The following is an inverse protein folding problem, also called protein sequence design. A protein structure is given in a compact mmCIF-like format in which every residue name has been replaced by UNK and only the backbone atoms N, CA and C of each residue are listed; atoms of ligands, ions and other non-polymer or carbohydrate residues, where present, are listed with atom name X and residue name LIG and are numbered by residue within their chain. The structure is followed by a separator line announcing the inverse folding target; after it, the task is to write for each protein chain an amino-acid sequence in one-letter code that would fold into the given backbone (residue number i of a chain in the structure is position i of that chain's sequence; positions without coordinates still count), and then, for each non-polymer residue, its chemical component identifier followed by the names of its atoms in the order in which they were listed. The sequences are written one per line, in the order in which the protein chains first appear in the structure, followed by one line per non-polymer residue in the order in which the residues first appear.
data_IF_132741418904
#
_entry.id   IF_132741418904
#
_cell.length_a   1.000
_cell.length_b   1.000
_cell.length_c   1.000
_cell.angle_alpha   90.00
_cell.angle_beta   90.00
_cell.angle_gamma   90.00
#
_symmetry.space_group_name_H-M   'P 1'
#
loop_
_entity.id
_entity.type
_entity.pdbx_description
1 polymer ?
#
# COMPACT_ATOMS: atom_id res chain seq x y z
N UNK A 1 -68.11 -14.20 49.96
CA UNK A 1 -66.50 -13.78 50.33
C UNK A 1 -65.25 -15.03 50.00
N UNK A 2 -65.90 -16.16 49.41
CA UNK A 2 -64.51 -16.91 48.63
C UNK A 2 -64.06 -16.70 47.16
N UNK A 3 -65.08 -15.78 46.39
CA UNK A 3 -64.59 -15.29 45.60
C UNK A 3 -63.57 -13.94 45.37
N UNK A 4 -63.75 -13.02 46.39
CA UNK A 4 -62.80 -11.90 46.88
C UNK A 4 -61.59 -12.31 47.61
N UNK A 5 -61.51 -13.46 48.38
CA UNK A 5 -60.31 -14.16 48.75
C UNK A 5 -59.92 -14.06 47.48
N UNK A 6 -60.31 -15.11 46.95
CA UNK A 6 -59.31 -15.62 45.72
C UNK A 6 -58.82 -14.80 45.02
N UNK A 7 -59.33 -13.61 44.28
CA UNK A 7 -59.13 -12.09 43.45
C UNK A 7 -57.88 -11.62 44.76
N UNK A 8 -57.90 -11.52 46.12
CA UNK A 8 -57.11 -10.79 46.87
C UNK A 8 -55.40 -12.12 46.75
N UNK A 9 -56.04 -13.35 47.02
CA UNK A 9 -54.72 -14.32 46.78
C UNK A 9 -54.32 -13.88 45.77
N UNK A 10 -54.74 -14.08 44.05
CA UNK A 10 -53.98 -13.99 42.85
C UNK A 10 -53.40 -12.96 42.75
N UNK A 11 -53.57 -11.87 43.15
CA UNK A 11 -53.10 -10.16 43.89
C UNK A 11 -51.95 -10.03 44.26
N UNK A 12 -51.76 -10.94 45.82
CA UNK A 12 -50.82 -11.02 46.61
C UNK A 12 -49.54 -12.23 45.61
N UNK A 13 -50.07 -12.85 45.74
CA UNK A 13 -48.94 -13.75 45.01
C UNK A 13 -48.54 -13.35 43.53
N UNK A 14 -48.87 -12.75 42.50
CA UNK A 14 -48.52 -12.17 41.46
C UNK A 14 -47.38 -10.89 42.06
N UNK A 15 -47.88 -10.42 42.52
CA UNK A 15 -47.29 -9.28 43.81
C UNK A 15 -45.50 -9.80 44.22
N UNK A 16 -46.16 -10.80 44.95
CA UNK A 16 -44.76 -11.71 45.45
C UNK A 16 -43.59 -12.38 44.22
N UNK A 17 -44.24 -12.91 43.48
CA UNK A 17 -43.29 -12.83 41.96
C UNK A 17 -42.42 -11.60 41.58
N UNK A 18 -43.04 -10.59 41.39
CA UNK A 18 -42.75 -9.27 40.63
C UNK A 18 -41.53 -8.71 41.96
N UNK A 19 -41.59 -9.14 43.28
CA UNK A 19 -40.86 -8.61 43.89
C UNK A 19 -39.37 -9.38 44.41
N UNK A 20 -39.98 -11.48 43.78
CA UNK A 20 -38.83 -11.75 43.76
C UNK A 20 -38.03 -11.43 42.30
N UNK A 21 -38.57 -11.04 41.32
CA UNK A 21 -37.77 -10.50 39.93
C UNK A 21 -37.24 -9.75 40.12
N UNK A 22 -37.66 -8.33 40.96
CA UNK A 22 -37.03 -7.30 41.26
C UNK A 22 -35.75 -7.18 42.35
N UNK A 23 -35.90 -8.22 43.41
CA UNK A 23 -34.71 -8.55 43.94
C UNK A 23 -33.59 -9.68 43.73
N UNK A 24 -33.80 -10.57 42.50
CA UNK A 24 -32.58 -10.88 41.55
C UNK A 24 -32.08 -9.47 40.85
N UNK A 25 -33.02 -8.78 40.24
CA UNK A 25 -32.62 -7.91 39.52
C UNK A 25 -31.79 -7.09 40.09
N UNK A 26 -31.90 -6.54 41.14
CA UNK A 26 -31.01 -5.90 42.40
C UNK A 26 -29.54 -6.53 42.97
N UNK A 27 -29.88 -8.02 42.88
CA UNK A 27 -29.02 -8.69 43.50
C UNK A 27 -27.50 -8.89 42.09
N UNK A 28 -27.99 -8.51 41.11
CA UNK A 28 -26.84 -8.46 39.58
C UNK A 28 -26.91 -7.36 39.35
N UNK A 29 -27.34 -6.47 40.37
CA UNK A 29 -26.69 -4.94 39.47
C UNK A 29 -25.63 -5.18 39.07
N UNK A 30 -24.55 -5.64 39.63
CA UNK A 30 -22.89 -5.31 39.52
C UNK A 30 -22.29 -7.24 38.50
N UNK A 31 -23.50 -7.70 37.94
CA UNK A 31 -22.68 -8.62 37.51
C UNK A 31 -22.84 -8.57 35.78
N UNK A 32 -21.81 -8.38 35.24
CA UNK A 32 -21.12 -8.14 33.84
C UNK A 32 -22.38 -8.72 33.16
N UNK A 33 -22.76 -8.50 31.95
CA UNK A 33 -23.93 -8.48 30.83
C UNK A 33 -25.16 -9.10 31.39
N UNK A 34 -25.89 -8.91 32.79
CA UNK A 34 -26.93 -9.17 33.24
C UNK A 34 -27.80 -8.25 32.18
N UNK A 35 -29.14 -9.27 31.77
CA UNK A 35 -30.13 -8.64 31.47
C UNK A 35 -31.21 -8.79 32.05
N UNK A 36 -31.60 -7.55 32.51
CA UNK A 36 -32.58 -7.03 33.19
C UNK A 36 -33.77 -7.82 32.95
N UNK A 37 -34.56 -8.75 33.97
CA UNK A 37 -36.08 -9.51 33.83
C UNK A 37 -37.46 -7.94 34.53
N UNK A 38 -38.55 -8.31 33.72
CA UNK A 38 -39.81 -7.59 34.03
C UNK A 38 -40.90 -8.95 34.27
N UNK A 39 -41.46 -8.88 35.05
CA UNK A 39 -42.57 -9.70 34.83
C UNK A 39 -44.15 -8.84 34.60
N UNK A 40 -44.88 -9.29 33.44
CA UNK A 40 -45.90 -8.47 32.81
C UNK A 40 -47.00 -9.66 33.92
N UNK A 41 -48.07 -8.69 33.64
CA UNK A 41 -49.50 -9.36 34.46
C UNK A 41 -50.97 -9.29 33.27
N UNK A 42 -51.13 -10.28 33.34
CA UNK A 42 -52.69 -9.72 32.75
C UNK A 42 -54.33 -9.84 33.83
N UNK A 43 -55.20 -9.71 32.99
CA UNK A 43 -56.25 -10.13 34.20
C UNK A 43 -56.58 -11.68 33.54
N UNK A 44 -57.67 -12.15 34.68
CA UNK A 44 -58.25 -13.18 34.66
C UNK A 44 -59.33 -13.16 34.27
N UNK A 45 -60.08 -13.95 32.98
CA UNK A 45 -61.72 -13.85 32.39
C UNK A 45 -62.85 -13.50 33.11
N UNK A 46 -63.08 -11.89 33.07
CA UNK A 46 -64.47 -11.94 33.86
C UNK A 46 -65.70 -12.57 33.66
N UNK A 47 -66.29 -13.19 34.96
CA UNK A 47 -67.55 -13.76 35.08
C UNK A 47 -68.57 -12.40 34.85
N UNK A 48 -69.70 -12.76 34.00
CA UNK A 48 -71.10 -12.10 33.31
C UNK A 48 -71.76 -12.61 34.19
N UNK A 49 -72.29 -11.73 34.69
CA UNK A 49 -73.79 -11.73 35.55
C UNK A 49 -74.86 -11.24 35.16
N UNK A 50 -74.69 -10.29 34.00
CA UNK A 50 -75.95 -9.46 33.56
C UNK A 50 -75.49 -8.82 32.01
N UNK A 51 -75.75 -9.95 31.31
CA UNK A 51 -75.66 -9.10 29.34
C UNK A 51 -75.95 -7.78 29.25
N UNK A 52 -75.31 -7.53 28.47
CA UNK A 52 -75.80 -5.96 27.98
C UNK A 52 -77.04 -6.01 27.00
N UNK A 53 -77.70 -5.05 27.48
CA UNK A 53 -79.08 -5.09 26.87
C UNK A 53 -79.67 -3.52 25.83
N UNK A 54 -79.97 -3.69 24.70
CA UNK A 54 -79.93 -2.58 23.63
C UNK A 54 -81.52 -1.66 24.07
N UNK A 55 -81.34 -0.45 23.73
CA UNK A 55 -82.57 0.45 24.26
C UNK A 55 -83.96 -0.32 23.41
N UNK A 56 -85.12 -0.47 23.69
CA UNK A 56 -86.65 -0.78 23.85
C UNK A 56 -87.45 0.43 24.31
N UNK A 57 -88.52 0.08 24.98
CA UNK A 57 -89.41 0.49 26.31
C UNK A 57 -88.52 1.10 27.35
N UNK A 58 -87.61 0.63 27.40
CA UNK A 58 -86.47 1.24 28.90
C UNK A 58 -85.31 1.51 28.29
N UNK A 59 -84.44 2.13 28.48
CA UNK A 59 -82.64 2.18 28.31
C UNK A 59 -82.14 1.18 28.48
N UNK A 60 -81.03 1.17 27.67
CA UNK A 60 -80.21 0.47 27.51
C UNK A 60 -79.36 -0.23 28.94
N UNK A 61 -79.22 -1.28 28.91
CA UNK A 61 -78.23 -1.64 30.22
C UNK A 61 -76.74 -2.13 29.86
N UNK A 62 -76.38 -1.75 30.79
CA UNK A 62 -74.72 -2.45 30.17
C UNK A 62 -73.94 -3.36 30.77
N UNK A 63 -73.48 -4.29 30.38
CA UNK A 63 -73.28 -5.70 31.34
C UNK A 63 -72.73 -5.59 32.79
N UNK A 64 -73.08 -6.34 33.39
CA UNK A 64 -72.57 -6.43 34.96
C UNK A 64 -71.57 -7.64 35.29
N UNK A 65 -70.49 -7.14 34.82
CA UNK A 65 -69.12 -8.09 35.21
C UNK A 65 -68.11 -8.51 36.37
N UNK A 66 -67.59 -9.41 36.58
CA UNK A 66 -67.04 -9.39 38.04
C UNK A 66 -65.71 -10.09 37.81
N UNK A 67 -64.56 -9.47 38.05
CA UNK A 67 -62.85 -9.32 37.47
C UNK A 67 -62.56 -11.04 38.40
N UNK A 68 -62.18 -12.28 37.65
CA UNK A 68 -61.59 -12.84 38.81
C UNK A 68 -60.43 -12.88 39.01
N UNK A 69 -59.24 -11.70 39.10
CA UNK A 69 -58.22 -11.25 39.55
C UNK A 69 -57.07 -11.04 38.39
N UNK A 70 -55.79 -11.61 38.65
CA UNK A 70 -54.66 -11.04 37.56
C UNK A 70 -53.82 -12.72 37.87
N UNK A 71 -52.83 -12.92 37.01
CA UNK A 71 -51.83 -13.73 37.08
C UNK A 71 -50.49 -12.99 36.33
N UNK A 72 -49.66 -14.13 36.80
CA UNK A 72 -47.88 -13.51 35.90
C UNK A 72 -48.09 -14.06 34.22
N UNK A 73 -48.56 -13.19 33.13
CA UNK A 73 -48.61 -13.82 31.90
C UNK A 73 -46.63 -13.98 31.74
N UNK A 74 -46.00 -13.76 31.67
CA UNK A 74 -44.52 -13.86 31.23
C UNK A 74 -43.73 -12.82 32.30
N UNK A 75 -42.57 -13.60 32.78
CA UNK A 75 -41.16 -12.48 32.67
C UNK A 75 -40.51 -12.66 31.53
N UNK A 76 -40.05 -10.92 31.08
CA UNK A 76 -39.39 -11.36 29.89
C UNK A 76 -37.90 -10.61 30.25
N UNK A 77 -36.89 -11.25 29.29
CA UNK A 77 -35.55 -10.53 29.77
C UNK A 77 -35.86 -9.16 28.91
N UNK A 78 -35.30 -8.13 29.39
CA UNK A 78 -34.70 -6.86 28.65
C UNK A 78 -33.30 -6.62 27.88
N UNK A 79 -33.30 -6.92 26.68
CA UNK A 79 -32.00 -6.47 25.86
C UNK A 79 -31.26 -5.41 25.78
N UNK A 80 -31.98 -4.58 26.08
CA UNK A 80 -31.33 -3.20 25.97
C UNK A 80 -29.74 -3.44 26.30
N UNK A 81 -28.87 -2.29 25.65
CA UNK A 81 -27.45 -1.99 26.05
C UNK A 81 -27.11 -0.87 27.05
N UNK A 82 -26.37 -2.01 27.74
CA UNK A 82 -25.72 -0.60 29.12
C UNK A 82 -24.64 0.01 28.93
N UNK A 83 -24.14 1.19 29.80
CA UNK A 83 -23.13 1.89 29.41
C UNK A 83 -22.21 0.85 29.62
N UNK A 84 -20.81 1.33 28.59
CA UNK A 84 -19.59 -0.16 28.47
C UNK A 84 -18.95 0.93 29.30
N UNK A 85 -18.16 0.17 30.22
CA UNK A 85 -17.15 0.97 30.92
C UNK A 85 -15.35 0.11 30.45
N UNK A 86 -14.97 1.17 30.47
CA UNK A 86 -13.54 0.50 29.81
C UNK A 86 -13.02 0.07 30.88
N UNK A 87 -11.80 -1.08 30.63
CA UNK A 87 -11.10 -1.49 31.94
C UNK A 87 -9.82 -1.59 31.25
N UNK A 88 -8.93 -2.17 32.26
CA UNK A 88 -7.55 -1.63 31.39
C UNK A 88 -6.47 -3.37 31.70
N UNK A 89 -7.34 -4.25 31.37
CA UNK A 89 -7.13 -5.28 30.72
C UNK A 89 -7.51 -5.60 29.59
N UNK A 90 -6.25 -6.16 27.97
CA UNK A 90 -6.30 -5.90 27.02
C UNK A 90 -7.31 -6.74 26.84
N UNK A 91 -7.39 -8.46 26.90
CA UNK A 91 -8.41 -9.79 26.58
C UNK A 91 -9.88 -9.56 26.95
N UNK A 92 -10.49 -7.79 27.55
CA UNK A 92 -11.44 -7.86 27.77
C UNK A 92 -12.64 -7.00 26.71
N UNK A 93 -13.80 -7.87 26.36
CA UNK A 93 -14.19 -7.22 25.16
C UNK A 93 -15.80 -6.87 25.17
N UNK A 94 -15.53 -5.74 24.46
CA UNK A 94 -17.56 -5.61 24.66
C UNK A 94 -18.11 -5.11 23.45
N UNK A 95 -19.52 -5.51 23.00
CA UNK A 95 -20.17 -5.58 21.80
C UNK A 95 -21.02 -4.38 22.13
N UNK A 96 -20.66 -3.21 21.09
CA UNK A 96 -21.96 -2.35 20.75
C UNK A 96 -22.65 -3.04 20.03
N UNK A 97 -23.87 -2.70 20.21
CA UNK A 97 -24.97 -3.46 19.71
C UNK A 97 -26.07 -4.71 20.02
N UNK A 98 -26.16 -5.31 18.58
CA UNK A 98 -26.38 -6.83 18.35
C UNK A 98 -25.69 -7.86 18.22
N UNK A 99 -25.45 -9.05 19.05
CA UNK A 99 -24.44 -9.48 18.58
C UNK A 99 -24.26 -10.56 20.05
N UNK A 100 -23.33 -12.21 20.45
CA UNK A 100 -23.06 -12.43 21.11
C UNK A 100 -21.55 -13.07 21.08
N UNK A 101 -21.19 -13.53 21.82
CA UNK A 101 -19.95 -14.21 21.57
C UNK A 101 -20.29 -15.95 22.16
N UNK A 102 -19.58 -16.08 21.06
CA UNK A 102 -19.67 -17.73 20.81
C UNK A 102 -18.91 -18.43 21.31
N UNK A 103 -18.97 -19.04 22.82
CA UNK A 103 -17.88 -20.03 23.40
C UNK A 103 -18.48 -21.40 23.62
N UNK A 104 -17.43 -22.19 23.92
CA UNK A 104 -17.58 -23.88 23.65
C UNK A 104 -16.76 -24.22 25.06
N UNK A 105 -17.49 -25.68 25.67
CA UNK A 105 -16.65 -26.60 26.21
C UNK A 105 -16.01 -27.75 25.69
N UNK A 106 -16.32 -27.74 23.69
CA UNK A 106 -15.84 -28.41 22.92
C UNK A 106 -16.77 -29.63 22.53
N UNK A 107 -17.92 -29.71 23.15
CA UNK A 107 -19.30 -30.08 22.96
C UNK A 107 -20.37 -29.61 22.23
N UNK A 108 -20.44 -28.44 22.83
CA UNK A 108 -21.72 -27.55 22.50
C UNK A 108 -21.23 -26.05 21.92
N UNK A 109 -21.87 -25.37 21.85
CA UNK A 109 -21.93 -23.46 21.62
C UNK A 109 -22.73 -22.94 22.52
N UNK A 110 -22.50 -21.97 23.44
CA UNK A 110 -23.18 -21.39 24.05
C UNK A 110 -22.98 -19.38 23.41
N UNK A 111 -23.74 -19.04 23.98
CA UNK A 111 -23.73 -17.27 23.91
C UNK A 111 -23.62 -16.66 25.13
N UNK A 112 -22.47 -15.78 25.03
CA UNK A 112 -22.32 -15.06 26.07
C UNK A 112 -22.45 -13.42 25.68
N UNK A 113 -22.72 -13.04 26.41
CA UNK A 113 -22.72 -10.91 26.62
C UNK A 113 -21.50 -10.56 27.46
N UNK A 114 -21.01 -11.08 28.66
CA UNK A 114 -19.57 -11.25 28.92
C UNK A 114 -18.70 -11.70 28.26
N UNK A 115 -17.50 -9.99 28.23
CA UNK A 115 -16.45 -10.52 27.55
C UNK A 115 -15.43 -10.26 28.12
N UNK A 116 -15.64 -10.94 29.52
CA UNK A 116 -14.42 -11.16 30.68
C UNK A 116 -13.76 -12.41 29.72
N UNK A 117 -12.66 -12.27 28.70
CA UNK A 117 -11.61 -13.45 28.73
C UNK A 117 -10.50 -13.04 29.36
N UNK A 118 -9.62 -14.29 29.56
CA UNK A 118 -8.51 -14.70 30.16
C UNK A 118 -7.74 -15.62 28.94
N UNK A 119 -6.18 -15.89 29.54
CA UNK A 119 -5.87 -16.66 28.16
C UNK A 119 -5.03 -17.65 29.30
N UNK A 120 -5.51 -19.18 28.65
CA UNK A 120 -5.02 -20.11 29.14
C UNK A 120 -3.31 -20.42 29.09
N UNK A 121 -2.78 -21.51 29.72
CA UNK A 121 -0.94 -21.98 29.68
C UNK A 121 -1.08 -22.40 28.06
N UNK A 122 -2.07 -22.85 27.59
CA UNK A 122 -2.25 -23.48 26.24
C UNK A 122 -2.46 -22.71 25.13
N UNK A 123 -2.78 -20.95 25.65
CA UNK A 123 -2.30 -20.30 24.68
C UNK A 123 -4.49 -19.54 24.07
N UNK A 124 -4.98 -20.11 23.94
CA UNK A 124 -6.36 -20.43 24.13
C UNK A 124 -7.15 -19.12 25.02
N UNK A 125 -7.60 -18.49 24.64
CA UNK A 125 -9.36 -16.91 24.91
C UNK A 125 -10.43 -18.33 25.75
N UNK A 126 -9.70 -18.13 27.31
CA UNK A 126 -11.11 -18.49 27.56
C UNK A 126 -11.90 -17.42 29.01
N UNK A 127 -13.02 -18.02 28.95
CA UNK A 127 -13.86 -17.15 30.00
C UNK A 127 -13.87 -17.41 31.28
N UNK A 128 -14.43 -16.79 32.33
CA UNK A 128 -14.29 -17.09 33.79
C UNK A 128 -14.64 -18.86 34.29
N UNK A 129 -15.55 -19.43 33.31
CA UNK A 129 -15.62 -20.98 33.21
C UNK A 129 -15.35 -21.89 32.90
N UNK A 130 -14.51 -21.60 31.88
CA UNK A 130 -13.22 -22.09 31.32
C UNK A 130 -13.62 -22.45 30.14
N UNK A 131 -14.65 -21.72 29.18
CA UNK A 131 -15.32 -22.15 28.00
C UNK A 131 -14.14 -21.27 27.19
N UNK A 132 -14.01 -22.01 26.05
CA UNK A 132 -13.05 -20.91 24.92
C UNK A 132 -13.77 -20.24 23.98
N UNK A 133 -13.51 -18.85 24.10
CA UNK A 133 -13.89 -17.93 22.71
C UNK A 133 -13.63 -18.92 21.51
N UNK A 134 -14.41 -19.10 20.67
CA UNK A 134 -15.03 -19.17 19.10
C UNK A 134 -14.49 -18.19 18.44
N UNK A 135 -13.83 -18.43 17.28
CA UNK A 135 -13.63 -17.37 16.04
C UNK A 135 -13.22 -18.88 15.02
N UNK A 136 -12.61 -17.65 14.08
CA UNK A 136 -11.95 -17.78 12.56
C UNK A 136 -10.03 -17.51 13.05
N UNK A 137 -9.78 -18.84 12.71
CA UNK A 137 -8.43 -18.70 12.69
C UNK A 137 -8.03 -18.15 11.67
N UNK A 138 -7.38 -16.99 12.13
CA UNK A 138 -6.67 -16.01 10.74
C UNK A 138 -5.72 -16.35 9.69
N UNK A 139 -6.12 -17.49 9.15
CA UNK A 139 -5.04 -18.33 7.69
C UNK A 139 -4.95 -17.24 6.54
N UNK A 140 -3.78 -16.35 6.04
CA UNK A 140 -4.38 -15.59 4.80
C UNK A 140 -5.27 -15.80 3.99
N UNK A 141 -5.48 -14.58 3.56
CA UNK A 141 -7.39 -14.32 2.76
C UNK A 141 -8.60 -14.84 3.48
N UNK A 142 -9.44 -14.32 3.99
CA UNK A 142 -10.78 -13.71 3.77
C UNK A 142 -11.50 -14.96 3.86
N UNK A 143 -11.62 -15.96 4.21
CA UNK A 143 -12.34 -17.58 4.27
C UNK A 143 -12.95 -17.57 5.06
N UNK A 144 -14.16 -16.96 5.72
CA UNK A 144 -14.60 -17.97 7.55
C UNK A 144 -14.88 -18.85 7.54
N UNK A 145 -14.00 -19.51 7.80
CA UNK A 145 -13.66 -20.93 8.13
C UNK A 145 -15.05 -21.59 8.78
N UNK A 146 -14.74 -22.52 9.20
CA UNK A 146 -15.47 -23.36 10.55
C UNK A 146 -15.21 -22.28 12.17
N UNK A 147 -15.77 -22.10 12.75
CA UNK A 147 -15.90 -21.77 13.84
C UNK A 147 -14.68 -22.60 14.81
N UNK A 148 -13.69 -22.44 14.90
CA UNK A 148 -12.37 -22.95 15.93
C UNK A 148 -12.43 -22.03 17.35
N UNK A 149 -11.69 -22.80 18.34
CA UNK A 149 -10.78 -21.86 19.03
C UNK A 149 -10.48 -20.96 18.96
N UNK A 150 -10.32 -19.43 19.68
CA UNK A 150 -9.30 -18.98 19.27
C UNK A 150 -7.51 -18.95 20.08
N UNK A 151 -6.62 -19.72 19.10
CA UNK A 151 -5.80 -19.58 19.80
C UNK A 151 -4.38 -18.52 19.29
N UNK A 152 -3.91 -18.20 20.21
CA UNK A 152 -3.17 -16.70 20.23
C UNK A 152 -1.63 -17.52 20.51
N UNK A 153 -0.79 -17.77 19.40
CA UNK A 153 0.73 -18.13 19.90
C UNK A 153 1.66 -17.27 20.64
N UNK A 154 1.63 -16.89 21.88
CA UNK A 154 2.67 -15.75 22.22
C UNK A 154 4.26 -17.08 22.50
N UNK A 155 5.07 -16.36 22.09
CA UNK A 155 6.52 -16.52 21.56
C UNK A 155 7.00 -18.36 20.62
N UNK A 156 5.39 -17.93 20.05
CA UNK A 156 5.92 -18.62 18.76
C UNK A 156 6.81 -17.72 17.77
N UNK A 157 8.03 -18.41 16.89
CA UNK A 157 8.37 -17.93 16.03
C UNK A 157 7.82 -17.70 14.34
N UNK A 158 7.44 -16.56 14.33
CA UNK A 158 6.95 -16.35 12.75
C UNK A 158 7.71 -16.57 12.01
N UNK A 159 7.66 -17.58 11.11
CA UNK A 159 8.83 -17.95 10.16
C UNK A 159 9.03 -16.80 9.47
N UNK A 160 10.60 -16.64 8.86
CA UNK A 160 10.88 -15.77 8.61
C UNK A 160 10.16 -15.41 6.70
N UNK A 161 10.15 -14.29 5.74
CA UNK A 161 9.55 -14.48 4.98
C UNK A 161 10.48 -13.57 3.95
N UNK A 162 10.78 -14.56 2.73
CA UNK A 162 12.40 -14.09 1.70
C UNK A 162 11.65 -12.67 0.99
N UNK A 163 12.92 -11.97 0.99
CA UNK A 163 12.10 -10.74 0.35
C UNK A 163 11.69 -11.44 -1.56
N UNK A 164 10.31 -10.83 -1.91
CA UNK A 164 9.91 -11.60 -3.48
C UNK A 164 9.88 -10.07 -4.39
N UNK A 165 9.72 -8.89 -3.79
CA UNK A 165 9.94 -7.76 -4.62
C UNK A 165 10.32 -6.60 -3.89
N UNK A 166 11.52 -6.24 -4.40
CA UNK A 166 12.42 -4.66 -4.32
C UNK A 166 11.97 -3.78 -5.18
N UNK A 167 11.46 -2.50 -5.18
CA UNK A 167 10.95 -1.34 -5.78
C UNK A 167 11.92 -0.48 -5.17
N UNK A 168 12.52 0.61 -6.47
CA UNK A 168 12.99 1.37 -6.02
C UNK A 168 13.02 2.12 -6.80
N UNK A 169 13.26 3.88 -6.56
CA UNK A 169 12.80 4.86 -7.71
C UNK A 169 14.04 5.92 -7.10
N UNK A 170 14.72 6.90 -8.56
CA UNK A 170 15.60 7.53 -8.39
C UNK A 170 15.49 8.37 -9.57
N UNK A 171 16.38 9.69 -9.48
CA UNK A 171 16.50 10.71 -10.49
C UNK A 171 18.31 10.61 -11.13
N UNK A 172 18.27 10.52 -12.23
CA UNK A 172 19.19 10.38 -12.64
C UNK A 172 20.01 11.32 -13.45
N UNK A 173 21.27 11.84 -13.42
CA UNK A 173 21.48 12.96 -13.97
C UNK A 173 21.83 12.86 -16.10
N UNK A 174 20.75 13.14 -16.35
CA UNK A 174 21.07 13.48 -17.41
C UNK A 174 22.22 14.08 -18.25
N UNK A 175 23.07 14.94 -18.01
CA UNK A 175 24.40 15.23 -18.16
C UNK A 175 25.70 14.18 -17.94
N UNK A 176 25.50 12.97 -17.25
CA UNK A 176 26.34 11.73 -16.98
C UNK A 176 26.91 11.05 -18.44
N UNK A 177 26.35 11.28 -19.51
CA UNK A 177 27.05 10.75 -20.62
C UNK A 177 27.63 11.59 -21.72
N UNK A 178 28.38 12.63 -21.05
CA UNK A 178 29.14 13.67 -22.10
C UNK A 178 30.03 12.75 -22.59
N UNK A 179 30.48 13.74 -23.95
CA UNK A 179 31.78 12.91 -25.00
C UNK A 179 32.49 14.12 -24.60
N UNK A 180 33.94 13.74 -24.15
CA UNK A 180 35.12 14.07 -23.68
C UNK A 180 36.26 14.70 -24.60
N UNK A 181 35.74 13.92 -25.52
CA UNK A 181 36.68 14.36 -26.79
C UNK A 181 35.39 15.20 -28.29
N UNK A 182 35.92 16.47 -28.34
CA UNK A 182 35.34 17.11 -29.57
C UNK A 182 35.02 16.20 -30.79
N UNK A 183 34.24 17.41 -31.62
CA UNK A 183 34.06 16.44 -33.29
C UNK A 183 35.28 15.97 -33.80
N UNK A 184 35.13 14.76 -34.59
CA UNK A 184 36.06 14.24 -35.52
C UNK A 184 35.28 14.39 -36.99
N UNK A 185 36.33 15.02 -37.63
CA UNK A 185 36.03 14.83 -39.14
C UNK A 185 37.80 14.10 -39.89
N UNK A 186 37.27 13.58 -40.91
CA UNK A 186 38.08 12.92 -41.95
C UNK A 186 38.58 13.89 -43.72
N UNK A 187 39.15 14.25 -43.16
CA UNK A 187 39.74 15.08 -44.65
C UNK A 187 40.44 13.81 -45.92
N UNK A 188 39.99 13.88 -46.76
CA UNK A 188 40.18 13.14 -47.76
C UNK A 188 40.37 13.36 -48.70
N UNK A 189 42.12 13.74 -48.91
CA UNK A 189 42.91 14.67 -50.17
C UNK A 189 43.07 13.96 -51.70
N UNK A 190 42.05 12.75 -51.91
CA UNK A 190 41.48 11.58 -52.73
C UNK A 190 42.76 11.21 -53.79
N UNK A 191 44.00 11.79 -53.32
CA UNK A 191 45.19 11.29 -54.11
C UNK A 191 45.66 12.14 -55.32
N UNK A 192 45.04 13.75 -54.99
CA UNK A 192 45.08 14.90 -55.59
C UNK A 192 47.38 15.00 -56.63
N UNK A 193 46.87 15.49 -57.54
CA UNK A 193 48.15 15.16 -58.23
C UNK A 193 48.90 16.74 -58.52
N UNK A 194 47.83 17.73 -57.92
CA UNK A 194 48.38 19.27 -58.78
C UNK A 194 47.28 20.28 -57.89
N UNK A 195 47.81 21.20 -57.89
CA UNK A 195 46.79 21.85 -57.54
C UNK A 195 46.31 23.04 -55.70
N UNK A 196 45.45 23.86 -55.62
CA UNK A 196 45.45 24.01 -54.59
C UNK A 196 44.00 24.19 -54.03
N UNK A 197 43.65 23.77 -52.92
CA UNK A 197 42.31 23.81 -51.84
C UNK A 197 42.24 25.02 -50.66
N UNK A 198 41.33 25.33 -50.82
CA UNK A 198 40.91 26.56 -49.20
C UNK A 198 39.40 25.37 -48.27
N UNK A 199 39.82 25.88 -46.89
CA UNK A 199 39.30 25.50 -46.10
C UNK A 199 38.40 26.59 -45.45
N UNK A 200 37.15 26.40 -45.29
CA UNK A 200 36.02 28.13 -45.62
C UNK A 200 35.31 27.28 -43.89
N UNK A 201 35.20 28.34 -43.16
CA UNK A 201 34.16 28.33 -42.13
C UNK A 201 33.73 29.88 -42.22
N UNK A 202 32.38 29.61 -42.27
CA UNK A 202 31.28 30.60 -43.02
C UNK A 202 31.83 31.61 -43.91
N UNK A 203 31.82 32.81 -43.38
CA UNK A 203 32.70 34.17 -44.54
C UNK A 203 34.15 33.85 -44.54
N UNK A 204 35.21 33.49 -43.07
CA UNK A 204 36.61 33.13 -43.07
C UNK A 204 37.33 32.03 -43.94
N UNK A 205 37.75 32.10 -44.89
CA UNK A 205 38.76 31.00 -45.65
C UNK A 205 40.50 30.68 -45.14
N UNK A 206 40.58 29.63 -45.00
CA UNK A 206 42.65 29.74 -45.53
C UNK A 206 42.70 30.49 -46.42
N UNK A 207 44.45 30.58 -46.46
CA UNK A 207 44.87 30.60 -47.51
C UNK A 207 44.75 29.83 -48.37
N UNK A 208 45.10 29.29 -49.60
CA UNK A 208 45.14 28.34 -50.58
C UNK A 208 46.04 27.39 -49.64
N UNK A 209 45.68 26.08 -49.70
CA UNK A 209 46.57 24.90 -49.16
C UNK A 209 47.08 24.41 -50.22
N UNK A 210 48.40 23.81 -50.62
CA UNK A 210 48.72 23.00 -51.92
C UNK A 210 48.67 21.45 -51.65
N UNK A 211 47.78 20.78 -52.56
CA UNK A 211 47.38 19.80 -52.64
C UNK A 211 48.10 18.39 -51.69
N UNK A 212 49.55 18.59 -51.67
CA UNK A 212 49.96 17.68 -50.83
C UNK A 212 50.39 18.34 -49.41
N UNK A 213 49.71 19.76 -48.74
CA UNK A 213 49.85 20.11 -47.31
C UNK A 213 50.47 19.15 -46.37
N UNK A 214 50.85 19.28 -45.74
CA UNK A 214 51.03 17.97 -44.48
C UNK A 214 49.88 18.71 -43.20
N UNK A 215 49.86 17.82 -42.71
CA UNK A 215 49.34 17.84 -41.48
C UNK A 215 49.78 18.92 -40.44
N UNK A 216 50.63 19.33 -40.55
CA UNK A 216 51.29 20.62 -39.34
C UNK A 216 50.21 21.94 -40.60
N UNK A 217 50.91 21.71 -41.31
CA UNK A 217 50.17 22.95 -42.39
C UNK A 217 48.97 23.49 -42.61
N UNK A 218 48.12 22.18 -42.24
CA UNK A 218 47.06 22.11 -41.96
C UNK A 218 46.30 22.40 -41.08
N UNK A 219 47.22 22.05 -39.79
CA UNK A 219 46.68 22.69 -38.57
C UNK A 219 46.94 23.81 -38.15
N UNK A 220 48.02 24.33 -38.65
CA UNK A 220 48.34 25.86 -38.54
C UNK A 220 47.23 26.59 -39.31
N UNK A 221 46.87 26.30 -40.67
CA UNK A 221 45.50 26.98 -41.45
C UNK A 221 44.25 26.94 -40.38
N UNK A 222 43.78 25.90 -39.70
CA UNK A 222 42.90 25.73 -39.17
C UNK A 222 42.98 26.25 -37.70
N UNK A 223 43.89 26.49 -37.10
CA UNK A 223 44.05 27.22 -35.68
C UNK A 223 44.41 28.84 -35.51
N UNK A 224 44.39 29.18 -37.45
CA UNK A 224 44.07 31.05 -37.67
C UNK A 224 42.92 31.21 -37.93
N UNK A 225 42.34 30.12 -37.79
CA UNK A 225 40.28 30.42 -38.35
C UNK A 225 39.20 29.92 -37.26
N UNK A 226 40.34 28.70 -36.18
CA UNK A 226 39.27 28.37 -34.87
C UNK A 226 39.79 28.82 -33.74
N UNK A 227 41.16 29.61 -33.68
CA UNK A 227 42.11 29.85 -32.74
C UNK A 227 42.94 28.71 -32.23
N UNK A 228 44.14 29.33 -31.71
CA UNK A 228 45.29 28.53 -31.18
C UNK A 228 44.81 27.19 -30.00
N UNK A 229 45.36 25.99 -30.26
CA UNK A 229 44.86 25.05 -29.42
C UNK A 229 43.56 24.47 -29.33
N UNK A 230 42.82 25.27 -30.47
CA UNK A 230 41.46 24.36 -31.08
C UNK A 230 41.12 23.39 -31.69
N UNK A 231 41.84 22.97 -32.93
CA UNK A 231 41.69 22.29 -33.33
C UNK A 231 43.40 21.15 -33.34
N UNK A 232 43.42 19.81 -33.64
CA UNK A 232 44.41 19.12 -33.50
C UNK A 232 44.06 17.98 -35.07
N UNK A 233 45.30 18.09 -35.92
CA UNK A 233 45.32 17.31 -37.28
C UNK A 233 46.18 16.10 -36.84
N UNK A 234 45.77 15.07 -37.48
CA UNK A 234 46.77 13.67 -37.63
C UNK A 234 46.81 13.73 -38.78
N UNK A 235 47.58 13.00 -39.86
CA UNK A 235 47.64 12.21 -40.62
C UNK A 235 47.44 10.85 -40.45
N UNK A 236 46.78 10.37 -40.93
CA UNK A 236 46.22 8.50 -40.13
C UNK A 236 47.05 7.54 -41.52
N UNK A 237 46.88 8.04 -42.92
CA UNK A 237 47.46 7.53 -44.46
C UNK A 237 47.56 8.67 -45.15
N UNK A 238 48.60 8.57 -45.73
CA UNK A 238 48.93 9.62 -47.09
C UNK A 238 48.00 10.35 -47.49
N UNK A 239 47.60 11.18 -47.53
CA UNK A 239 46.21 12.04 -48.31
C UNK A 239 45.35 11.80 -47.24
N UNK A 240 44.86 11.01 -46.43
CA UNK A 240 44.15 10.90 -45.58
C UNK A 240 44.68 12.24 -43.93
N UNK A 241 43.46 12.62 -43.94
CA UNK A 241 43.95 13.26 -42.43
C UNK A 241 42.35 13.39 -41.48
N UNK A 242 42.89 13.10 -40.14
CA UNK A 242 41.94 13.22 -38.87
C UNK A 242 41.85 14.79 -38.48
N UNK A 243 40.58 15.52 -38.37
CA UNK A 243 40.83 17.00 -38.09
C UNK A 243 40.13 16.44 -36.40
N UNK A 244 40.74 17.00 -35.42
CA UNK A 244 39.80 16.76 -33.65
C UNK A 244 39.71 18.09 -33.29
N UNK A 245 38.82 18.60 -33.30
CA UNK A 245 38.13 19.54 -33.27
C UNK A 245 37.88 19.86 -31.12
N UNK A 246 38.25 21.12 -30.35
CA UNK A 246 37.80 21.18 -29.05
C UNK A 246 36.74 20.70 -28.79
N UNK A 247 36.39 19.85 -27.84
CA UNK A 247 34.85 19.99 -27.47
C UNK A 247 33.94 21.14 -27.24
N UNK A 248 34.83 22.55 -26.68
CA UNK A 248 33.96 23.68 -26.86
C UNK A 248 33.27 24.28 -28.25
N UNK A 249 33.88 23.74 -29.41
CA UNK A 249 33.67 24.55 -31.25
C UNK A 249 33.03 23.61 -31.64
N UNK A 250 32.35 23.53 -32.17
CA UNK A 250 31.58 22.19 -33.50
C UNK A 250 32.21 22.33 -34.50
N UNK A 251 32.48 21.75 -35.23
CA UNK A 251 32.67 21.41 -36.65
C UNK A 251 31.76 21.96 -38.08
N UNK A 252 30.56 21.74 -37.45
CA UNK A 252 29.48 21.88 -38.27
C UNK A 252 29.30 23.15 -39.75
N UNK A 253 30.17 23.88 -39.36
CA UNK A 253 30.75 24.80 -40.49
C UNK A 253 31.84 24.57 -41.44
N UNK A 254 32.77 23.77 -41.02
CA UNK A 254 33.72 23.88 -41.77
C UNK A 254 33.67 22.92 -43.65
N UNK A 255 33.76 23.75 -44.30
CA UNK A 255 33.17 23.50 -45.66
C UNK A 255 34.93 23.26 -46.12
N UNK A 256 35.01 22.51 -47.60
CA UNK A 256 36.00 22.38 -48.40
C UNK A 256 35.72 22.67 -49.76
N UNK A 257 36.62 23.54 -50.32
CA UNK A 257 36.44 24.14 -51.54
C UNK A 257 37.68 22.87 -52.36
N UNK A 258 37.29 22.37 -52.92
CA UNK A 258 38.20 21.45 -54.31
C UNK A 258 38.29 21.89 -55.35
N UNK A 259 37.59 23.06 -55.85
CA UNK A 259 37.66 23.79 -57.03
C UNK A 259 39.26 23.88 -57.80
N UNK A 260 39.67 24.29 -57.42
CA UNK A 260 41.19 24.68 -57.96
C UNK A 260 42.41 23.22 -57.53
N UNK A 261 42.15 21.89 -56.77
CA UNK A 261 42.06 20.43 -57.04
C UNK A 261 42.22 19.96 -58.69
N UNK A 262 43.50 19.48 -59.03
CA UNK A 262 43.84 18.40 -60.20
C UNK A 262 44.12 17.31 -59.91
N UNK A 263 42.80 16.05 -60.46
CA UNK A 263 43.01 14.63 -60.69
C UNK A 263 42.72 13.70 -59.33
N UNK A 264 42.69 13.09 -59.14
CA UNK A 264 43.05 11.70 -57.88
C UNK A 264 40.88 11.88 -57.95
N UNK A 265 40.68 10.47 -57.24
CA UNK A 265 38.97 10.40 -57.02
C UNK A 265 38.35 11.24 -56.02
N UNK A 266 37.75 12.05 -56.02
CA UNK A 266 36.59 12.66 -55.51
C UNK A 266 37.15 13.28 -54.02
N UNK A 267 38.24 14.40 -53.62
CA UNK A 267 38.36 14.63 -52.48
C UNK A 267 36.88 15.04 -51.47
N UNK A 268 37.40 15.40 -50.61
CA UNK A 268 36.10 15.93 -49.36
C UNK A 268 36.37 15.47 -47.87
N UNK A 269 35.15 15.93 -47.52
CA UNK A 269 34.88 15.88 -45.84
C UNK A 269 34.21 14.76 -45.40
N UNK A 270 34.57 13.62 -44.28
CA UNK A 270 33.63 13.40 -44.09
C UNK A 270 33.26 12.96 -42.37
N UNK A 271 32.22 13.58 -42.03
CA UNK A 271 32.00 13.68 -40.44
C UNK A 271 31.96 12.07 -39.54
N UNK A 272 33.06 11.72 -39.00
CA UNK A 272 32.95 10.68 -38.24
C UNK A 272 33.09 10.78 -36.34
N UNK A 273 32.16 11.03 -36.40
CA UNK A 273 31.72 10.84 -34.97
C UNK A 273 31.95 9.25 -34.16
N UNK A 274 33.64 9.21 -33.86
CA UNK A 274 33.71 8.52 -32.91
C UNK A 274 33.65 8.75 -31.63
N UNK A 275 32.92 8.11 -31.02
CA UNK A 275 32.40 7.86 -29.43
C UNK A 275 33.41 7.02 -28.73
N UNK A 276 33.75 7.98 -27.40
CA UNK A 276 34.78 7.29 -26.19
C UNK A 276 34.31 7.64 -24.87
N UNK A 277 33.60 6.85 -24.58
CA UNK A 277 33.23 7.03 -22.82
C UNK A 277 34.21 7.56 -22.33
N UNK A 278 33.95 8.89 -21.34
CA UNK A 278 34.68 9.83 -20.83
C UNK A 278 35.47 8.98 -19.54
N UNK A 279 36.69 8.87 -18.99
CA UNK A 279 37.07 8.66 -17.50
C UNK A 279 36.36 8.40 -16.84
N UNK A 280 35.54 7.52 -16.20
CA UNK A 280 34.57 7.34 -15.41
C UNK A 280 34.91 8.15 -14.01
N UNK A 281 34.29 9.11 -13.53
CA UNK A 281 34.40 10.18 -12.47
C UNK A 281 33.64 9.20 -11.44
N UNK A 282 34.43 9.02 -10.25
CA UNK A 282 33.89 8.22 -8.95
C UNK A 282 32.52 8.26 -8.08
N UNK A 283 31.87 8.71 -9.32
CA UNK A 283 30.04 9.18 -9.09
C UNK A 283 29.86 7.81 -9.33
N UNK A 284 29.99 7.06 -8.85
CA UNK A 284 29.10 5.34 -8.99
C UNK A 284 28.02 5.64 -8.87
N UNK A 285 26.51 5.67 -9.41
CA UNK A 285 25.43 5.67 -9.28
C UNK A 285 25.18 4.73 -8.36
N UNK A 286 25.72 4.36 -7.12
CA UNK A 286 25.15 2.53 -6.23
C UNK A 286 24.32 3.38 -5.12
N UNK A 287 23.39 1.88 -5.10
CA UNK A 287 22.40 1.80 -4.36
C UNK A 287 22.47 0.67 -3.61
N UNK A 288 22.64 0.95 -2.11
CA UNK A 288 22.22 -0.41 -1.33
C UNK A 288 21.21 -1.02 -0.90
N UNK A 289 20.75 -2.03 -0.59
CA UNK A 289 19.45 -2.20 -0.03
C UNK A 289 19.53 -3.66 0.87
N UNK A 290 18.64 -4.21 1.81
CA UNK A 290 18.90 -5.26 2.60
C UNK A 290 18.05 -6.30 2.27
N UNK A 291 17.92 -7.48 1.35
CA UNK A 291 17.49 -8.38 1.34
C UNK A 291 17.14 -10.05 2.20
N UNK A 292 16.23 -10.35 2.32
CA UNK A 292 16.34 -11.57 3.43
C UNK A 292 15.83 -12.72 3.00
N UNK A 293 16.59 -13.95 3.06
CA UNK A 293 16.00 -15.41 3.30
C UNK A 293 15.04 -15.79 3.70
N UNK A 294 14.69 -16.85 2.93
CA UNK A 294 13.77 -18.18 3.90
C UNK A 294 14.02 -18.40 5.36
N UNK A 295 15.19 -18.16 5.61
CA UNK A 295 16.24 -18.53 7.18
C UNK A 295 15.89 -17.00 7.55
N UNK A 296 15.92 -15.69 7.30
CA UNK A 296 15.65 -14.90 7.80
C UNK A 296 17.45 -14.03 7.86
N UNK A 297 18.29 -14.87 7.06
CA UNK A 297 19.57 -13.88 6.78
C UNK A 297 19.39 -12.74 6.20
N UNK A 298 20.38 -12.14 6.47
CA UNK A 298 20.28 -10.17 5.55
C UNK A 298 21.15 -10.47 4.54
N UNK A 299 21.13 -10.39 3.37
CA UNK A 299 21.82 -10.20 2.38
C UNK A 299 21.87 -8.70 1.81
N UNK A 300 23.07 -8.58 1.28
CA UNK A 300 23.49 -6.84 1.05
C UNK A 300 23.44 -7.09 -0.50
N UNK A 301 22.48 -6.72 -1.40
CA UNK A 301 22.67 -5.95 -2.74
C UNK A 301 22.77 -4.39 -3.03
N UNK A 302 24.07 -4.79 -3.87
CA UNK A 302 24.19 -3.04 -4.48
C UNK A 302 23.80 -3.05 -5.76
N UNK A 303 23.01 -2.05 -6.23
CA UNK A 303 22.98 -2.06 -7.53
C UNK A 303 23.55 -0.78 -8.27
N UNK A 304 24.31 -0.99 -9.39
CA UNK A 304 25.21 -0.33 -9.64
C UNK A 304 24.25 0.32 -10.89
N UNK A 305 24.21 1.61 -11.58
CA UNK A 305 23.99 2.23 -12.50
C UNK A 305 25.52 3.35 -13.28
N UNK A 306 25.74 2.64 -14.68
CA UNK A 306 26.24 3.24 -15.47
C UNK A 306 25.94 3.51 -16.59
N UNK A 307 26.83 4.84 -17.11
CA UNK A 307 25.80 5.26 -18.27
C UNK A 307 26.44 4.63 -19.55
N UNK A 308 25.77 4.08 -20.42
CA UNK A 308 26.17 3.50 -21.70
C UNK A 308 26.59 4.31 -22.54
N UNK A 309 25.49 5.12 -22.83
CA UNK A 309 24.95 5.76 -24.26
C UNK A 309 24.25 7.22 -24.08
N UNK A 310 24.00 7.92 -24.52
CA UNK A 310 22.75 9.05 -24.68
C UNK A 310 20.98 8.44 -24.19
N UNK A 311 20.61 8.80 -22.90
CA UNK A 311 19.54 8.49 -22.56
C UNK A 311 19.26 6.70 -21.94
N UNK A 312 20.57 6.14 -21.97
CA UNK A 312 20.61 4.47 -21.56
C UNK A 312 21.55 4.52 -20.72
N UNK A 313 21.04 3.51 -19.42
CA UNK A 313 21.78 2.87 -18.25
C UNK A 313 21.79 1.53 -18.34
N UNK A 314 22.96 1.20 -17.43
CA UNK A 314 23.36 -0.43 -17.65
C UNK A 314 23.29 -1.08 -16.30
#
# INVERSE_FOLDING_TARGET
MIRSLSTAVSGLRGHQIKLDVIGNNIANVNTVAFKKSQARFEDLLSQTMQGATAPLVRGGMNPSQVGMGMRVSAILNNHFQGPIQNTDHETDLAIEGAGYFVVSDGREYFYTRDGSFGRDSSGYLVNVNGLRLMGWAGTEAAERGELSPLHIPLGERVVARATSVISFARNLDARAWKVEQGQILELDLGGATGGTFTLTNGLQSTDPLDHDASAGDIQQALEELYGDDMVTVVEIDPGLLQITFDPTIGASSLNFDDTGLTGGDSPGLIETQRYQPGPAPEDRYSYEHFVFDSLGRRYFVEFVFTPTDQNTWG
#
